data_IF_591076844528
#
_entry.id   IF_591076844528
#
_cell.length_a   1.000
_cell.length_b   1.000
_cell.length_c   1.000
_cell.angle_alpha   90.00
_cell.angle_beta   90.00
_cell.angle_gamma   90.00
#
_symmetry.space_group_name_H-M   'P 1'
#
loop_
_entity.id
_entity.type
_entity.pdbx_description
1 polymer ?
#
# COMPACT_ATOMS: atom_id res chain seq x y z
N UNK A 1 49.39 -41.22 36.02
CA UNK A 1 49.58 -40.69 34.58
C UNK A 1 49.57 -41.12 33.09
N UNK A 2 50.30 -42.23 33.02
CA UNK A 2 49.30 -43.05 31.83
C UNK A 2 48.03 -42.79 31.63
N UNK A 3 46.51 -42.96 32.43
CA UNK A 3 45.70 -42.69 31.99
C UNK A 3 45.81 -40.74 31.71
N UNK A 4 45.99 -40.31 32.20
CA UNK A 4 45.69 -38.51 32.16
C UNK A 4 46.16 -38.02 30.46
N UNK A 5 47.58 -38.94 30.28
CA UNK A 5 47.95 -38.72 28.83
C UNK A 5 46.95 -39.09 27.47
N UNK A 6 46.74 -40.26 28.33
CA UNK A 6 45.62 -41.05 26.76
C UNK A 6 44.45 -40.06 27.00
N UNK A 7 43.95 -39.42 28.10
CA UNK A 7 42.75 -38.40 28.03
C UNK A 7 43.09 -37.22 27.19
N UNK A 8 44.25 -36.68 27.58
CA UNK A 8 44.64 -35.74 26.92
C UNK A 8 44.92 -36.08 25.39
N UNK A 9 45.62 -36.58 24.90
CA UNK A 9 45.38 -37.20 23.82
C UNK A 9 44.26 -37.46 22.90
N UNK A 10 43.53 -38.42 23.78
CA UNK A 10 42.05 -38.11 22.96
C UNK A 10 41.50 -36.79 22.53
N UNK A 11 41.33 -35.64 23.61
CA UNK A 11 40.66 -34.61 23.37
C UNK A 11 41.13 -33.84 22.55
N UNK A 12 42.68 -33.93 22.23
CA UNK A 12 43.45 -33.60 21.30
C UNK A 12 43.13 -34.27 19.11
N UNK A 13 42.91 -35.48 20.06
CA UNK A 13 42.38 -35.86 18.71
C UNK A 13 40.80 -35.71 17.76
N UNK A 14 39.92 -35.63 19.27
CA UNK A 14 38.67 -34.79 18.74
C UNK A 14 38.62 -33.49 18.33
N UNK A 15 39.42 -32.56 18.55
CA UNK A 15 39.53 -31.00 18.47
C UNK A 15 39.87 -31.04 17.04
N UNK A 16 40.99 -31.97 16.38
CA UNK A 16 41.93 -31.96 15.22
C UNK A 16 40.56 -32.14 14.09
N UNK A 17 39.53 -33.69 14.70
CA UNK A 17 38.58 -34.21 13.93
C UNK A 17 37.83 -33.08 13.26
N UNK A 18 37.49 -32.11 14.47
CA UNK A 18 36.05 -31.20 14.25
C UNK A 18 36.65 -30.15 13.75
N UNK A 19 37.89 -29.49 13.75
CA UNK A 19 38.75 -28.81 12.91
C UNK A 19 38.63 -29.11 11.31
N UNK A 20 39.16 -30.48 11.04
CA UNK A 20 39.21 -30.79 9.45
C UNK A 20 37.92 -30.63 9.08
N UNK A 21 36.37 -31.05 9.96
CA UNK A 21 35.32 -31.23 9.30
C UNK A 21 34.48 -29.97 8.86
N UNK A 22 35.31 -28.64 8.72
CA UNK A 22 34.59 -27.42 8.16
C UNK A 22 35.94 -27.26 7.01
N UNK A 23 35.40 -27.94 5.60
CA UNK A 23 36.04 -27.75 4.65
C UNK A 23 34.72 -27.00 3.34
N UNK A 24 34.97 -25.76 3.28
CA UNK A 24 34.03 -25.11 2.22
C UNK A 24 34.69 -26.03 0.73
N UNK A 25 34.14 -26.62 0.21
CA UNK A 25 34.60 -27.37 -1.03
C UNK A 25 32.58 -27.72 -1.96
N UNK A 26 32.78 -27.54 -3.59
CA UNK A 26 33.73 -26.52 -4.28
C UNK A 26 32.38 -25.47 -4.59
N UNK A 27 32.61 -24.23 -4.53
CA UNK A 27 31.77 -23.35 -5.38
C UNK A 27 32.21 -22.46 -6.22
N UNK A 28 32.81 -22.92 -7.17
CA UNK A 28 32.84 -22.57 -9.05
C UNK A 28 32.03 -22.99 -8.90
N UNK A 29 31.26 -22.01 -9.10
CA UNK A 29 29.90 -21.87 -9.85
C UNK A 29 30.43 -21.15 -11.44
N UNK A 30 30.47 -22.23 -11.94
CA UNK A 30 31.01 -21.29 -13.42
C UNK A 30 29.61 -20.24 -13.70
N UNK A 31 31.00 -19.23 -14.24
CA UNK A 31 29.70 -18.04 -14.32
C UNK A 31 28.22 -17.90 -14.96
N UNK A 32 27.13 -18.20 -14.32
CA UNK A 32 25.74 -17.71 -14.38
C UNK A 32 25.96 -16.69 -15.02
N UNK A 33 26.10 -16.35 -16.27
CA UNK A 33 25.72 -15.16 -17.21
C UNK A 33 24.28 -15.18 -17.22
N UNK A 34 23.39 -14.95 -15.99
CA UNK A 34 22.54 -14.59 -15.43
C UNK A 34 21.76 -13.39 -16.85
N UNK A 35 20.89 -13.52 -17.98
CA UNK A 35 20.55 -13.22 -18.62
C UNK A 35 20.18 -12.02 -18.31
N UNK A 36 20.97 -10.60 -18.40
CA UNK A 36 20.85 -9.33 -17.80
C UNK A 36 19.11 -9.64 -18.03
N UNK A 37 18.02 -9.79 -17.47
CA UNK A 37 16.98 -9.09 -18.13
C UNK A 37 17.21 -6.99 -18.33
N UNK A 38 17.01 -7.25 -19.80
CA UNK A 38 17.46 -6.03 -20.13
C UNK A 38 15.90 -5.66 -20.01
N UNK A 39 15.31 -4.69 -18.68
CA UNK A 39 14.22 -4.05 -18.84
C UNK A 39 14.13 -3.29 -20.11
N UNK A 40 14.31 -3.37 -21.48
CA UNK A 40 13.51 -2.82 -22.31
C UNK A 40 11.91 -2.31 -21.83
N UNK A 41 11.64 -1.49 -22.08
CA UNK A 41 9.89 -0.71 -21.57
C UNK A 41 8.96 -1.82 -22.41
N UNK A 42 8.47 -2.72 -21.51
CA UNK A 42 7.44 -2.96 -21.59
C UNK A 42 6.26 -2.76 -22.50
N UNK A 43 6.86 -2.58 -24.06
CA UNK A 43 5.39 -1.89 -24.68
C UNK A 43 4.67 -2.86 -24.76
N UNK A 44 3.29 -2.58 -24.11
CA UNK A 44 1.93 -2.81 -24.40
C UNK A 44 1.36 -1.30 -23.64
N UNK A 45 1.43 -0.59 -22.65
CA UNK A 45 0.49 0.28 -22.68
C UNK A 45 1.17 2.09 -22.28
N UNK A 46 2.24 2.24 -22.51
CA UNK A 46 3.32 3.68 -22.39
C UNK A 46 3.42 3.87 -23.28
N UNK A 47 3.25 3.68 -24.73
CA UNK A 47 3.37 4.13 -26.39
C UNK A 47 1.80 4.82 -26.89
N UNK A 48 1.12 5.36 -25.89
CA UNK A 48 0.26 6.21 -26.44
C UNK A 48 0.29 7.41 -25.76
N UNK A 49 1.17 8.48 -26.26
CA UNK A 49 1.33 9.59 -26.19
C UNK A 49 -0.42 10.31 -26.38
N UNK A 50 -1.28 10.01 -25.65
CA UNK A 50 -2.47 10.29 -25.57
C UNK A 50 -2.38 11.90 -24.83
N UNK A 51 -2.69 12.92 -25.52
CA UNK A 51 -2.44 14.55 -25.22
C UNK A 51 -1.59 14.96 -25.15
N UNK A 52 -0.57 14.78 -25.43
CA UNK A 52 0.73 16.03 -25.53
C UNK A 52 0.15 16.75 -26.90
N UNK A 53 -0.23 18.33 -26.33
CA UNK A 53 -0.93 19.28 -27.63
C UNK A 53 -2.48 19.08 -27.40
N UNK A 54 -3.23 18.76 -26.79
CA UNK A 54 -4.59 18.94 -27.24
C UNK A 54 -5.02 19.59 -26.33
N UNK A 55 -5.29 21.08 -25.78
CA UNK A 55 -6.72 21.78 -25.16
C UNK A 55 -8.07 21.42 -25.92
N UNK A 56 -8.29 19.99 -25.49
CA UNK A 56 -9.76 19.95 -26.06
C UNK A 56 -10.55 19.32 -24.36
N UNK A 57 -11.37 21.09 -24.14
CA UNK A 57 -12.64 20.57 -24.97
C UNK A 57 -13.89 19.77 -24.11
N UNK A 58 -14.27 20.76 -23.62
CA UNK A 58 -15.62 20.55 -22.41
C UNK A 58 -16.68 18.94 -23.20
N UNK A 59 -16.32 17.90 -22.90
CA UNK A 59 -17.16 16.84 -22.89
C UNK A 59 -18.48 17.17 -22.19
N UNK A 60 -19.45 17.49 -23.54
CA UNK A 60 -20.91 17.44 -24.29
C UNK A 60 -20.95 16.54 -24.85
N UNK A 61 -21.77 15.70 -25.23
CA UNK A 61 -22.39 14.98 -26.25
C UNK A 61 -20.97 13.93 -26.92
N UNK A 62 -21.05 12.76 -26.03
CA UNK A 62 -20.65 11.35 -27.01
C UNK A 62 -21.04 10.33 -26.46
N UNK A 63 -22.16 9.75 -26.42
CA UNK A 63 -22.17 8.12 -26.77
C UNK A 63 -22.12 7.34 -25.60
N UNK A 64 -23.40 7.19 -25.32
CA UNK A 64 -23.84 6.35 -24.27
C UNK A 64 -22.96 4.30 -24.30
N UNK A 65 -21.95 4.27 -23.56
CA UNK A 65 -21.98 2.52 -23.68
C UNK A 65 -21.74 2.36 -22.33
N UNK A 66 -22.85 1.78 -21.59
CA UNK A 66 -22.69 1.41 -20.01
C UNK A 66 -22.15 -0.39 -19.61
N UNK A 67 -20.55 -0.21 -19.58
CA UNK A 67 -19.76 -1.59 -18.78
C UNK A 67 -19.89 -1.43 -17.77
N UNK A 68 -20.69 -2.25 -17.11
CA UNK A 68 -20.90 -2.76 -15.78
C UNK A 68 -20.01 -3.61 -15.22
N UNK A 69 -18.82 -3.37 -15.21
CA UNK A 69 -17.56 -3.82 -14.91
C UNK A 69 -16.51 -3.20 -14.10
N UNK A 70 -17.00 -1.90 -13.62
CA UNK A 70 -15.67 -1.16 -13.23
C UNK A 70 -15.74 0.18 -12.56
N UNK A 71 -16.49 0.10 -11.58
CA UNK A 71 -16.27 1.26 -10.55
C UNK A 71 -15.27 1.32 -9.41
N UNK A 72 -14.41 1.35 -10.45
CA UNK A 72 -13.03 2.15 -9.72
C UNK A 72 -13.43 3.63 -9.36
N UNK A 73 -14.57 4.05 -8.59
CA UNK A 73 -14.19 5.54 -8.62
C UNK A 73 -12.56 5.80 -7.64
N UNK A 74 -12.04 6.15 -7.98
CA UNK A 74 -10.51 7.01 -8.38
C UNK A 74 -10.92 8.67 -8.20
N UNK A 75 -11.86 8.90 -7.29
CA UNK A 75 -12.21 10.60 -7.57
C UNK A 75 -11.14 10.92 -7.32
N UNK A 76 -10.25 11.00 -8.40
CA UNK A 76 -9.35 12.65 -8.79
C UNK A 76 -10.24 13.56 -8.62
N UNK A 77 -10.19 14.42 -7.52
CA UNK A 77 -11.04 15.74 -7.44
C UNK A 77 -10.66 16.32 -8.42
N UNK A 78 -11.10 16.75 -9.41
CA UNK A 78 -11.30 17.61 -10.82
C UNK A 78 -11.48 19.00 -10.10
N UNK A 79 -11.70 19.54 -9.19
CA UNK A 79 -12.09 20.87 -8.49
C UNK A 79 -11.50 20.09 -6.98
N UNK A 80 -9.78 20.80 -6.63
CA UNK A 80 -9.35 20.43 -5.22
C UNK A 80 -10.46 21.17 -4.17
N UNK A 81 -12.00 21.26 -4.45
CA UNK A 81 -12.51 21.77 -3.29
C UNK A 81 -13.68 20.16 -2.72
N UNK A 82 -13.70 19.31 -3.11
CA UNK A 82 -14.58 17.97 -3.18
C UNK A 82 -13.56 17.04 -2.29
N UNK A 83 -13.94 15.87 -1.95
CA UNK A 83 -13.27 14.75 -1.17
C UNK A 83 -14.67 13.97 -1.26
N UNK A 84 -14.15 12.55 -1.51
CA UNK A 84 -15.09 11.71 -1.93
C UNK A 84 -15.80 11.28 -0.27
N UNK A 85 -17.28 10.70 -0.10
CA UNK A 85 -18.40 10.61 0.40
C UNK A 85 -17.62 9.40 1.51
N UNK A 86 -17.18 8.42 0.23
CA UNK A 86 -16.39 7.08 1.12
C UNK A 86 -15.21 7.71 2.39
N UNK A 87 -14.84 8.46 1.79
CA UNK A 87 -13.65 8.97 2.82
C UNK A 87 -13.80 9.16 3.76
N UNK A 88 -15.03 10.40 3.91
CA UNK A 88 -15.43 11.19 4.90
C UNK A 88 -16.21 10.44 6.11
N UNK A 89 -16.42 9.33 5.39
CA UNK A 89 -17.38 8.49 6.65
C UNK A 89 -15.75 7.14 7.34
N UNK A 90 -15.04 6.95 6.31
CA UNK A 90 -14.28 6.45 7.00
C UNK A 90 -13.12 6.71 8.04
N UNK A 91 -13.65 8.15 7.72
CA UNK A 91 -12.33 9.43 8.60
C UNK A 91 -13.38 9.63 10.07
N UNK A 92 -14.72 9.61 9.90
CA UNK A 92 -15.44 9.83 10.89
C UNK A 92 -15.61 8.41 12.16
N UNK A 93 -15.33 7.59 11.41
CA UNK A 93 -14.85 6.34 12.30
C UNK A 93 -13.84 6.18 13.23
N UNK A 94 -12.59 6.65 11.96
CA UNK A 94 -11.41 6.63 12.46
C UNK A 94 -11.63 7.79 13.98
N UNK A 95 -12.00 9.27 13.58
CA UNK A 95 -11.79 10.28 14.11
C UNK A 95 -13.55 10.73 14.95
N UNK A 96 -13.13 10.21 15.43
CA UNK A 96 -15.15 10.43 16.67
C UNK A 96 -15.10 12.07 17.16
N UNK A 97 -13.89 12.49 17.54
CA UNK A 97 -14.10 13.90 17.49
C UNK A 97 -14.34 15.03 16.09
N UNK A 98 -13.90 14.43 15.13
CA UNK A 98 -14.33 15.14 13.77
C UNK A 98 -15.27 15.26 13.80
N UNK A 99 -16.31 13.89 13.83
CA UNK A 99 -18.06 14.10 13.85
C UNK A 99 -18.45 14.82 15.21
N UNK A 100 -18.08 15.16 16.06
CA UNK A 100 -18.28 15.42 17.40
C UNK A 100 -18.32 16.95 17.01
N UNK A 101 -17.18 17.51 16.05
CA UNK A 101 -17.07 18.38 15.64
C UNK A 101 -18.63 19.11 14.37
N UNK A 102 -18.62 18.48 13.89
CA UNK A 102 -19.39 18.27 12.45
C UNK A 102 -21.07 18.24 13.13
N UNK A 103 -21.29 17.46 14.00
CA UNK A 103 -22.71 17.86 14.60
C UNK A 103 -22.97 19.10 15.33
N UNK A 104 -21.60 19.34 16.30
CA UNK A 104 -21.91 20.54 16.94
C UNK A 104 -22.39 21.95 16.06
N UNK A 105 -21.42 21.82 14.76
CA UNK A 105 -21.61 22.75 14.17
C UNK A 105 -22.61 23.35 12.77
N UNK A 106 -23.15 21.73 12.48
CA UNK A 106 -24.38 21.69 11.53
C UNK A 106 -25.59 21.53 11.99
N UNK A 107 -25.68 20.20 13.00
CA UNK A 107 -26.84 19.94 13.17
C UNK A 107 -27.53 20.43 14.66
N UNK A 108 -26.83 20.47 15.85
CA UNK A 108 -27.03 20.91 17.18
C UNK A 108 -26.84 22.59 17.17
N UNK A 109 -28.31 23.46 16.49
CA UNK A 109 -28.09 24.51 16.53
C UNK A 109 -27.98 25.28 17.86
N UNK A 110 -28.54 25.20 18.77
CA UNK A 110 -28.40 25.75 20.18
C UNK A 110 -27.41 25.61 20.80
N UNK A 111 -26.49 24.64 20.15
CA UNK A 111 -25.54 24.49 21.07
C UNK A 111 -25.28 24.25 22.63
N UNK A 112 -26.47 23.27 22.78
CA UNK A 112 -26.62 22.65 24.36
C UNK A 112 -26.56 21.51 24.50
N UNK A 113 -25.41 20.91 23.45
CA UNK A 113 -24.38 19.61 23.62
C UNK A 113 -25.83 18.10 23.74
N UNK A 114 -26.99 18.35 23.38
CA UNK A 114 -27.99 17.02 23.09
C UNK A 114 -28.28 17.38 21.62
N UNK A 115 -29.04 16.59 20.95
CA UNK A 115 -29.57 16.62 19.75
C UNK A 115 -31.39 16.18 20.14
N UNK A 116 -31.78 17.37 19.34
CA UNK A 116 -33.19 17.12 19.41
C UNK A 116 -33.60 16.30 18.08
N UNK A 117 -34.92 15.54 18.37
CA UNK A 117 -35.84 15.19 17.22
C UNK A 117 -35.43 16.13 15.86
N UNK A 118 -35.85 17.39 16.35
CA UNK A 118 -36.50 18.61 15.74
C UNK A 118 -35.10 18.96 14.51
N UNK A 119 -34.05 19.21 15.40
CA UNK A 119 -32.67 19.17 14.76
C UNK A 119 -31.97 18.22 13.67
N UNK A 120 -32.35 16.74 14.00
CA UNK A 120 -32.06 15.35 13.34
C UNK A 120 -33.06 15.30 11.80
N UNK A 121 -33.97 15.94 11.78
CA UNK A 121 -35.44 15.23 11.14
C UNK A 121 -35.55 17.17 10.37
N UNK A 122 -34.83 17.97 10.48
CA UNK A 122 -34.76 19.28 9.71
C UNK A 122 -34.73 19.46 8.52
N UNK A 123 -35.98 19.26 7.93
CA UNK A 123 -36.00 19.60 6.21
C UNK A 123 -34.84 20.41 5.82
N UNK A 124 -33.88 20.07 5.14
CA UNK A 124 -33.01 20.90 4.04
C UNK A 124 -33.45 21.40 2.82
N UNK A 125 -34.29 22.60 3.19
CA UNK A 125 -34.78 23.54 1.81
C UNK A 125 -33.91 24.33 1.07
#
# INVERSE_FOLDING_TARGET
>A
MRCAVAVLCLAVLVLVVVSASAAPGPGFSKGQTKPRTIRGFKNVVLSTARNFGKRGGTPSDQGEFVDEGSLQVNPSPANGNSFPVQWFVEEIQSNPELARSVVRKFIDENQDGELSAEELLRPVY
#
